data_IF_525652375396
#
_entry.id   IF_525652375396
#
_cell.length_a   1.000
_cell.length_b   1.000
_cell.length_c   1.000
_cell.angle_alpha   90.00
_cell.angle_beta   90.00
_cell.angle_gamma   90.00
#
_symmetry.space_group_name_H-M   'P 1'
#
loop_
_entity.id
_entity.type
_entity.pdbx_description
1 polymer ?
#
# COMPACT_ATOMS: atom_id res chain seq x y z
N UNK A 1 -9.40 20.34 0.73
CA UNK A 1 -8.52 20.76 -0.12
C UNK A 1 -8.26 20.76 -1.73
N UNK A 2 -8.03 21.68 -2.44
CA UNK A 2 -8.07 21.02 -3.35
C UNK A 2 -6.12 21.20 -4.15
N UNK A 3 -5.93 20.14 -4.46
CA UNK A 3 -4.35 20.07 -4.58
C UNK A 3 -4.50 20.01 -6.27
N UNK A 4 -3.46 21.38 -6.96
CA UNK A 4 -3.34 21.19 -8.49
C UNK A 4 -2.97 19.94 -9.16
N UNK A 5 -3.33 19.98 -10.06
CA UNK A 5 -3.26 18.56 -11.10
C UNK A 5 -1.70 18.12 -11.36
N UNK A 6 -0.63 19.60 -11.59
CA UNK A 6 0.69 19.21 -12.14
C UNK A 6 1.36 19.28 -11.00
N UNK A 7 0.62 19.01 -9.55
CA UNK A 7 1.46 19.25 -8.22
C UNK A 7 1.43 17.76 -8.07
N UNK A 8 0.49 17.20 -7.93
CA UNK A 8 0.01 15.73 -7.74
C UNK A 8 0.98 14.54 -8.88
N UNK A 9 0.87 15.36 -10.31
CA UNK A 9 1.33 14.43 -11.32
C UNK A 9 3.16 14.60 -11.13
N UNK A 10 3.70 15.54 -10.46
CA UNK A 10 4.60 15.66 -10.06
C UNK A 10 5.16 14.57 -8.44
N UNK A 11 4.49 14.10 -7.95
CA UNK A 11 4.40 13.73 -6.86
C UNK A 11 4.12 12.02 -7.33
N UNK A 12 3.22 11.90 -7.75
CA UNK A 12 3.19 10.73 -8.84
C UNK A 12 4.48 9.79 -9.26
N UNK A 13 4.97 10.92 -9.98
CA UNK A 13 6.32 10.48 -11.06
C UNK A 13 7.19 10.19 -9.76
N UNK A 14 7.80 11.40 -8.73
CA UNK A 14 8.90 10.45 -7.96
C UNK A 14 8.34 9.78 -7.13
N UNK A 15 6.92 9.10 -6.35
CA UNK A 15 6.78 8.16 -6.36
C UNK A 15 6.83 7.01 -6.71
N UNK A 16 6.23 6.86 -7.83
CA UNK A 16 7.11 6.10 -8.95
C UNK A 16 8.23 5.64 -9.49
N UNK A 17 9.33 6.54 -9.58
CA UNK A 17 10.88 6.37 -9.69
C UNK A 17 11.35 5.52 -8.20
N UNK A 18 11.15 6.44 -7.27
CA UNK A 18 11.83 5.77 -6.38
C UNK A 18 10.98 4.01 -5.54
N UNK A 19 9.80 3.94 -5.80
CA UNK A 19 9.14 2.66 -5.95
C UNK A 19 9.43 1.61 -6.88
N UNK A 20 10.16 2.06 -8.20
CA UNK A 20 10.77 1.48 -8.61
C UNK A 20 12.20 1.01 -8.42
N UNK A 21 12.75 2.05 -8.12
CA UNK A 21 13.99 1.48 -7.29
C UNK A 21 14.15 0.50 -5.76
N UNK A 22 13.21 0.89 -5.08
CA UNK A 22 13.17 0.75 -4.39
C UNK A 22 12.75 -1.35 -4.12
N UNK A 23 11.55 -1.43 -5.43
CA UNK A 23 11.60 -3.13 -5.92
C UNK A 23 12.85 -3.28 -6.21
N UNK A 24 13.90 -2.67 -7.37
CA UNK A 24 14.71 -3.29 -7.59
C UNK A 24 16.02 -3.71 -6.77
N UNK A 25 15.84 -2.81 -5.66
CA UNK A 25 17.31 -2.88 -4.62
C UNK A 25 16.75 -4.26 -3.83
N UNK A 26 15.23 -4.20 -3.32
CA UNK A 26 14.69 -5.71 -2.96
C UNK A 26 15.40 -6.62 -3.50
N UNK A 27 14.58 -6.82 -4.86
CA UNK A 27 15.40 -8.31 -5.65
C UNK A 27 16.80 -8.10 -5.42
N UNK A 28 17.62 -7.48 -5.31
CA UNK A 28 19.34 -7.23 -5.42
C UNK A 28 19.92 -7.91 -4.01
N UNK A 29 18.77 -7.08 -3.06
CA UNK A 29 19.35 -7.84 -1.61
C UNK A 29 18.78 -9.47 -1.41
N UNK A 30 17.41 -10.24 -2.25
CA UNK A 30 17.32 -11.16 -1.85
C UNK A 30 17.69 -12.40 -3.41
N UNK A 31 18.92 -12.18 -3.54
CA UNK A 31 18.85 -12.87 -5.11
C UNK A 31 18.25 -14.25 -5.31
N UNK A 32 17.33 -14.49 -6.09
CA UNK A 32 17.14 -15.98 -6.08
C UNK A 32 15.28 -15.95 -5.38
N UNK A 33 15.06 -15.30 -4.64
CA UNK A 33 14.15 -15.25 -3.18
C UNK A 33 13.22 -14.88 -4.08
N UNK A 34 11.74 -15.60 -3.68
CA UNK A 34 10.35 -14.82 -3.96
C UNK A 34 10.04 -13.99 -3.66
N UNK A 35 9.82 -12.74 -3.74
CA UNK A 35 9.14 -11.72 -3.51
C UNK A 35 7.53 -12.11 -3.37
N UNK A 36 6.91 -11.94 -2.57
CA UNK A 36 5.26 -12.18 -2.71
C UNK A 36 4.81 -11.01 -2.16
N UNK A 37 4.71 -9.97 -1.71
CA UNK A 37 4.43 -8.68 -1.23
C UNK A 37 6.01 -7.59 -1.59
N UNK A 38 5.09 -6.75 -2.12
CA UNK A 38 5.62 -5.37 -2.29
C UNK A 38 4.65 -4.29 -2.10
N UNK A 39 4.90 -3.23 -1.00
CA UNK A 39 3.68 -2.19 -1.20
C UNK A 39 4.58 -0.68 -0.82
N UNK A 40 4.03 0.52 -0.34
CA UNK A 40 4.10 1.59 -0.03
C UNK A 40 3.05 2.08 1.48
N UNK A 41 3.03 2.41 2.29
CA UNK A 41 2.41 2.99 3.45
C UNK A 41 3.49 4.28 3.94
N UNK A 42 2.15 5.05 4.34
CA UNK A 42 2.24 6.35 4.96
C UNK A 42 2.70 5.73 6.45
N UNK A 43 3.02 7.02 7.25
CA UNK A 43 3.57 7.08 8.21
C UNK A 43 2.18 8.28 9.01
N UNK A 44 1.33 8.79 8.82
CA UNK A 44 0.75 9.93 9.50
C UNK A 44 0.82 10.37 10.94
N UNK A 45 2.07 10.73 11.93
CA UNK A 45 2.18 11.36 12.64
C UNK A 45 1.51 12.27 12.69
N UNK A 46 0.63 13.01 13.41
CA UNK A 46 -0.24 13.69 13.40
C UNK A 46 0.02 14.92 12.17
N UNK A 47 -0.76 13.97 11.23
CA UNK A 47 -1.41 14.77 10.15
C UNK A 47 -0.08 14.90 8.62
N UNK A 48 0.84 14.89 8.87
CA UNK A 48 1.50 14.72 7.74
C UNK A 48 2.38 13.38 7.25
N UNK A 49 2.04 12.60 6.29
CA UNK A 49 2.54 11.27 5.77
C UNK A 49 4.11 11.48 5.37
N UNK A 50 4.81 10.58 5.99
CA UNK A 50 5.83 10.47 5.41
C UNK A 50 5.86 8.93 4.84
N UNK A 51 6.07 8.75 3.93
CA UNK A 51 5.94 7.67 2.76
C UNK A 51 6.94 6.92 3.16
N UNK A 52 6.79 5.57 3.05
CA UNK A 52 7.97 4.59 3.07
C UNK A 52 7.44 3.47 2.00
N UNK A 53 8.61 2.37 1.66
CA UNK A 53 8.29 1.29 1.17
C UNK A 53 8.13 0.07 1.85
N UNK A 54 7.95 -0.72 1.78
CA UNK A 54 8.59 -2.36 2.19
C UNK A 54 8.09 -3.97 1.27
N UNK A 55 8.79 -4.29 1.59
CA UNK A 55 8.29 -5.95 1.10
C UNK A 55 8.70 -7.16 1.46
N UNK A 56 8.53 -8.21 1.57
CA UNK A 56 9.05 -9.27 2.08
C UNK A 56 9.24 -10.55 0.78
N UNK A 57 10.00 -11.66 1.00
CA UNK A 57 10.26 -12.67 0.56
C UNK A 57 9.70 -14.25 1.36
N UNK A 58 9.29 -15.33 0.79
CA UNK A 58 8.98 -16.36 1.10
C UNK A 58 9.68 -17.16 2.02
N UNK A 59 11.64 -16.60 1.48
CA UNK A 59 12.68 -17.31 2.36
C UNK A 59 12.42 -16.59 3.81
N UNK A 60 12.35 -15.24 3.66
CA UNK A 60 12.70 -14.02 5.09
C UNK A 60 11.37 -14.44 5.69
N UNK A 61 10.15 -14.77 5.26
CA UNK A 61 8.74 -14.89 6.13
C UNK A 61 9.22 -16.45 6.90
N UNK A 62 9.56 -17.63 6.42
CA UNK A 62 9.99 -18.60 6.93
C UNK A 62 10.98 -18.40 7.64
N UNK A 63 12.09 -17.74 7.22
CA UNK A 63 13.04 -17.34 9.29
C UNK A 63 12.18 -16.73 9.98
N UNK A 64 11.30 -15.68 9.81
CA UNK A 64 10.72 -15.50 11.11
C UNK A 64 9.99 -16.06 11.95
N UNK A 65 9.14 -17.22 11.36
CA UNK A 65 8.24 -18.30 11.94
C UNK A 65 9.22 -19.21 13.02
N UNK A 66 10.47 -18.83 12.28
CA UNK A 66 10.99 -19.96 13.35
C UNK A 66 12.07 -19.41 14.66
N UNK A 67 11.83 -18.21 14.43
CA UNK A 67 12.71 -17.31 15.30
C UNK A 67 11.35 -16.23 16.35
N UNK A 68 10.24 -16.72 16.01
CA UNK A 68 8.85 -15.39 17.03
C UNK A 68 8.01 -16.69 17.45
N UNK A 69 6.71 -16.03 17.76
CA UNK A 69 5.45 -16.77 18.17
C UNK A 69 4.28 -16.17 17.64
N UNK A 70 4.55 -15.87 16.11
CA UNK A 70 3.72 -15.08 15.27
C UNK A 70 2.76 -16.05 14.55
N UNK A 71 1.58 -16.35 14.19
CA UNK A 71 0.73 -17.15 13.31
C UNK A 71 2.10 -16.54 11.83
N UNK A 72 1.61 -17.35 10.87
CA UNK A 72 1.67 -17.29 9.31
C UNK A 72 1.36 -16.16 8.77
N UNK A 73 0.24 -15.78 9.03
CA UNK A 73 -0.66 -14.65 8.74
C UNK A 73 -0.51 -13.49 9.08
N UNK A 74 -0.13 -13.08 10.24
CA UNK A 74 0.24 -12.04 10.93
C UNK A 74 2.16 -11.36 10.15
N UNK A 75 2.53 -12.72 10.46
CA UNK A 75 4.08 -12.35 9.96
C UNK A 75 4.20 -11.80 8.37
N UNK A 76 3.04 -12.65 7.53
CA UNK A 76 2.99 -12.14 5.89
C UNK A 76 2.23 -11.13 6.00
N UNK A 77 1.21 -10.38 6.55
CA UNK A 77 0.21 -9.61 5.86
C UNK A 77 0.47 -8.10 6.83
N UNK A 78 1.56 -7.74 7.76
CA UNK A 78 1.97 -6.60 8.45
C UNK A 78 2.98 -6.44 8.10
N UNK A 79 3.10 -5.14 7.64
CA UNK A 79 4.43 -4.44 7.12
C UNK A 79 5.62 -4.07 8.17
N UNK A 80 5.17 -4.36 9.47
CA UNK A 80 6.52 -3.86 10.57
C UNK A 80 7.18 -5.47 10.80
N UNK A 81 6.73 -6.45 10.04
CA UNK A 81 7.19 -7.80 9.96
C UNK A 81 8.09 -8.21 8.79
N UNK A 82 8.05 -7.02 7.54
CA UNK A 82 8.34 -7.49 6.76
C UNK A 82 10.12 -7.41 6.22
N UNK A 83 10.78 -7.67 5.54
CA UNK A 83 12.42 -8.05 5.39
C UNK A 83 13.29 -6.66 5.32
N UNK A 84 11.99 -6.07 4.27
CA UNK A 84 12.54 -4.87 3.40
C UNK A 84 11.92 -3.86 3.82
N UNK A 85 12.19 -2.75 4.37
CA UNK A 85 11.40 -1.40 4.68
C UNK A 85 12.45 -0.09 4.80
N UNK A 86 12.40 0.95 4.42
CA UNK A 86 12.48 2.33 3.98
C UNK A 86 11.89 3.56 3.45
N UNK A 87 12.42 4.76 4.27
CA UNK A 87 11.70 6.27 3.60
C UNK A 87 11.68 6.23 2.36
N UNK A 88 10.96 6.84 1.32
CA UNK A 88 11.14 6.88 0.23
C UNK A 88 11.03 8.50 -0.10
N UNK A 89 12.21 8.74 -1.09
CA UNK A 89 12.84 9.89 -1.13
C UNK A 89 11.61 10.51 -1.83
N UNK A 90 10.47 10.61 -2.39
CA UNK A 90 9.42 10.95 -2.00
C UNK A 90 8.78 11.88 -1.27
N UNK A 91 8.73 11.86 0.64
CA UNK A 91 8.38 12.46 1.50
C UNK A 91 8.88 14.09 1.28
N UNK A 92 9.81 14.34 0.83
CA UNK A 92 9.92 15.64 1.19
C UNK A 92 9.35 16.56 0.45
N UNK A 93 8.72 16.42 -0.73
CA UNK A 93 7.81 16.71 -1.69
C UNK A 93 6.21 16.88 -1.15
N UNK A 94 5.97 15.79 -0.39
CA UNK A 94 4.53 15.80 0.73
C UNK A 94 4.87 17.19 1.48
N UNK A 95 5.70 17.12 2.41
CA UNK A 95 6.16 18.09 3.24
C UNK A 95 5.93 19.85 2.74
N UNK A 96 6.85 19.69 1.50
CA UNK A 96 6.48 21.04 0.79
C UNK A 96 5.23 21.33 0.56
N UNK A 97 4.29 20.41 -0.03
CA UNK A 97 2.93 20.55 -0.48
C UNK A 97 1.76 20.92 1.14
N UNK A 98 2.36 19.90 2.15
CA UNK A 98 1.95 20.62 3.45
C UNK A 98 1.80 22.06 3.80
N UNK A 99 3.21 22.48 3.58
CA UNK A 99 3.74 23.63 4.22
C UNK A 99 3.29 24.56 3.25
N UNK A 100 3.05 24.17 1.86
CA UNK A 100 2.43 25.06 0.82
C UNK A 100 1.10 25.78 0.77
N UNK A 101 0.43 24.39 1.48
CA UNK A 101 -1.09 24.68 2.17
C UNK A 101 -1.39 24.98 3.34
N UNK A 102 -0.29 25.52 3.84
CA UNK A 102 -0.51 25.87 5.47
C UNK A 102 -1.24 24.90 6.35
N UNK A 103 -1.33 23.67 6.17
CA UNK A 103 -1.80 22.14 7.01
C UNK A 103 -1.01 22.28 8.16
N UNK A 104 -1.00 22.95 9.51
CA UNK A 104 -0.37 22.65 10.50
C UNK A 104 -1.24 21.96 11.28
N UNK A 105 -0.59 21.24 12.27
CA UNK A 105 -0.72 20.35 13.19
C UNK A 105 -2.36 20.70 13.77
N UNK A 106 -2.75 21.33 14.08
CA UNK A 106 -3.92 22.04 14.64
C UNK A 106 -5.42 22.24 13.49
N UNK A 107 -5.14 21.99 12.34
CA UNK A 107 -5.89 22.15 11.45
C UNK A 107 -7.06 20.96 11.81
N UNK A 108 -8.01 21.34 10.78
CA UNK A 108 -9.23 20.49 10.86
C UNK A 108 -8.79 19.16 10.11
N UNK A 109 -9.38 18.04 11.09
CA UNK A 109 -8.81 16.64 10.99
C UNK A 109 -9.55 16.26 9.53
N UNK A 110 -10.44 16.78 9.29
CA UNK A 110 -11.35 16.40 7.68
C UNK A 110 -10.37 16.82 6.80
N UNK A 111 -9.82 18.00 6.42
CA UNK A 111 -8.13 18.55 5.46
C UNK A 111 -7.57 17.86 5.19
N UNK A 112 -7.15 16.83 6.57
CA UNK A 112 -5.87 16.57 6.59
C UNK A 112 -6.35 15.01 6.06
N UNK A 113 -7.23 14.77 6.30
CA UNK A 113 -7.84 13.09 5.80
C UNK A 113 -7.52 13.72 4.28
N UNK A 114 -8.39 14.05 3.41
CA UNK A 114 -8.55 14.69 2.54
C UNK A 114 -7.57 14.55 1.82
N UNK A 115 -6.09 15.63 2.21
CA UNK A 115 -4.80 15.14 1.59
C UNK A 115 -4.27 13.90 1.93
N UNK A 116 -4.25 13.29 2.68
CA UNK A 116 -3.56 11.88 2.83
C UNK A 116 -4.15 10.66 1.99
N UNK A 117 -5.85 11.04 1.75
CA UNK A 117 -6.02 10.50 0.87
C UNK A 117 -5.96 10.62 -0.74
N UNK A 118 -5.62 11.83 -1.10
CA UNK A 118 -4.95 12.55 -2.25
C UNK A 118 -3.39 11.58 -2.14
N UNK A 119 -2.60 11.70 -1.83
CA UNK A 119 -1.51 11.11 -1.15
C UNK A 119 -1.78 9.65 -1.46
N UNK A 120 -2.84 8.64 -0.78
CA UNK A 120 -2.71 7.47 -1.49
C UNK A 120 -3.12 7.28 -2.46
N UNK A 121 -3.73 7.83 -3.14
CA UNK A 121 -4.33 7.78 -4.60
C UNK A 121 -2.96 7.75 -5.37
N UNK A 122 -2.37 8.82 -4.72
CA UNK A 122 -0.94 8.79 -5.94
C UNK A 122 -0.28 7.75 -5.91
N UNK A 123 0.45 6.51 -4.76
CA UNK A 123 0.92 5.96 -4.19
C UNK A 123 0.44 4.78 -5.15
N UNK A 124 -0.97 4.58 -5.13
CA UNK A 124 -1.77 3.64 -6.20
C UNK A 124 -1.72 3.64 -7.77
N UNK A 125 -1.80 4.99 -7.99
CA UNK A 125 -1.70 5.21 -9.80
C UNK A 125 -0.10 5.09 -10.07
N UNK A 126 0.87 5.45 -9.00
CA UNK A 126 2.38 4.76 -9.40
C UNK A 126 2.77 3.14 -9.24
N UNK A 127 2.13 2.74 -8.79
CA UNK A 127 1.91 1.55 -8.85
C UNK A 127 1.20 0.82 -9.74
N UNK A 128 0.09 1.21 -10.40
CA UNK A 128 -0.51 0.66 -11.52
C UNK A 128 0.53 0.96 -12.26
N UNK A 129 1.12 2.42 -12.87
CA UNK A 129 1.53 2.63 -14.39
C UNK A 129 3.16 1.44 -13.63
N UNK A 130 3.74 1.11 -12.62
CA UNK A 130 4.58 0.02 -13.07
C UNK A 130 4.75 -1.09 -13.29
N UNK A 131 3.02 -1.22 -12.84
CA UNK A 131 2.51 -2.87 -12.78
C UNK A 131 2.19 -2.59 -14.45
N UNK A 132 1.68 -1.72 -15.35
CA UNK A 132 1.37 -1.93 -16.38
C UNK A 132 2.84 -1.72 -17.48
N UNK A 133 3.97 -1.20 -16.82
CA UNK A 133 4.84 -1.37 -17.55
C UNK A 133 5.86 -2.67 -17.29
N UNK A 134 5.30 -3.77 -16.65
CA UNK A 134 5.83 -5.03 -16.36
C UNK A 134 6.92 -5.22 -15.58
N UNK A 135 7.30 -4.52 -14.41
CA UNK A 135 7.76 -4.13 -13.48
C UNK A 135 7.63 -5.60 -12.14
N UNK A 136 6.78 -5.22 -11.97
CA UNK A 136 6.23 -6.39 -11.18
C UNK A 136 6.07 -7.94 -11.72
N UNK A 137 6.20 -8.51 -13.07
CA UNK A 137 6.27 -9.51 -13.57
C UNK A 137 5.28 -9.74 -14.52
N UNK A 138 4.98 -10.80 -15.46
CA UNK A 138 3.81 -10.53 -16.33
C UNK A 138 3.31 -12.10 -15.90
N UNK A 139 1.76 -12.55 -16.40
CA UNK A 139 1.15 -13.34 -15.81
C UNK A 139 1.75 -14.71 -14.85
N UNK A 140 1.87 -15.34 -15.27
CA UNK A 140 2.13 -16.42 -13.85
C UNK A 140 3.11 -15.74 -12.80
N UNK A 141 3.79 -14.97 -13.40
CA UNK A 141 5.14 -14.39 -12.35
C UNK A 141 4.21 -13.16 -11.50
N UNK A 142 3.29 -12.73 -12.18
CA UNK A 142 2.51 -11.27 -11.91
C UNK A 142 1.64 -11.72 -10.64
N UNK A 143 0.99 -12.86 -11.13
CA UNK A 143 0.11 -14.00 -10.09
C UNK A 143 0.71 -14.16 -8.72
N UNK A 144 2.10 -14.43 -8.31
CA UNK A 144 2.99 -14.47 -7.17
C UNK A 144 2.90 -12.83 -6.17
N UNK A 145 3.03 -12.22 -6.80
CA UNK A 145 2.85 -10.92 -6.14
C UNK A 145 1.77 -9.84 -5.73
N UNK A 146 1.67 -10.08 -4.59
CA UNK A 146 0.70 -8.82 -4.15
C UNK A 146 0.93 -7.21 -3.80
N UNK A 147 0.69 -6.49 -4.43
CA UNK A 147 1.01 -4.83 -4.31
C UNK A 147 -0.58 -4.48 -3.40
N UNK A 148 0.39 -3.61 -2.58
CA UNK A 148 -0.84 -3.06 -1.36
C UNK A 148 0.03 -1.66 -1.08
N UNK A 149 -1.40 -0.66 -1.01
CA UNK A 149 -0.79 0.73 -0.54
C UNK A 149 -1.97 0.62 1.43
N UNK A 150 -0.79 1.46 2.39
CA UNK A 150 -1.14 1.15 3.56
C UNK A 150 -0.87 2.22 4.15
N UNK A 151 -1.90 2.76 5.82
CA UNK A 151 -0.97 3.34 6.51
C UNK A 151 -0.49 2.72 7.79
N UNK A 152 0.27 2.85 8.53
CA UNK A 152 1.11 1.80 9.93
C UNK A 152 0.47 2.53 10.87
N UNK A 153 -1.10 3.37 10.55
CA UNK A 153 -1.57 3.81 11.96
C UNK A 153 -2.20 2.45 12.35
N UNK A 154 -2.41 2.09 13.67
CA UNK A 154 -2.83 0.67 13.87
C UNK A 154 -3.89 0.87 14.09
N UNK A 155 -4.76 2.05 14.30
CA UNK A 155 -6.24 2.40 14.41
C UNK A 155 -7.62 1.50 12.99
N UNK A 156 -8.49 1.37 13.48
CA UNK A 156 -9.34 0.25 12.43
C UNK A 156 -9.70 0.94 11.37
N UNK A 157 -9.36 2.32 10.90
CA UNK A 157 -9.50 2.65 9.87
C UNK A 157 -8.16 2.06 8.40
N UNK A 158 -7.52 1.41 8.82
CA UNK A 158 -6.60 1.07 8.14
C UNK A 158 -6.48 -0.24 7.48
N UNK A 159 -7.63 -1.74 7.49
CA UNK A 159 -7.79 -2.23 7.41
C UNK A 159 -8.50 -1.99 5.63
N UNK A 160 -9.55 -1.06 5.51
CA UNK A 160 -9.86 -0.46 4.98
C UNK A 160 -9.15 0.06 3.18
N UNK A 161 -8.11 1.20 3.45
CA UNK A 161 -7.19 1.20 3.16
C UNK A 161 -6.46 0.10 2.64
N UNK A 162 -5.54 -0.59 3.26
CA UNK A 162 -5.67 -1.95 2.70
C UNK A 162 -5.90 -2.65 1.72
N UNK A 163 -7.04 -3.06 1.99
CA UNK A 163 -7.96 -3.75 1.00
C UNK A 163 -8.48 -3.11 -0.19
N UNK A 164 -9.06 -1.52 -0.15
CA UNK A 164 -9.03 -0.88 -0.86
C UNK A 164 -7.93 -0.95 -2.46
N UNK A 165 -6.80 -0.67 -2.04
CA UNK A 165 -6.06 -0.75 -2.48
C UNK A 165 -5.12 -1.69 -3.15
N UNK A 166 -5.37 -2.47 -2.16
CA UNK A 166 -5.35 -4.27 -2.87
C UNK A 166 -6.40 -4.76 -4.16
N UNK A 167 -7.21 -4.55 -4.32
CA UNK A 167 -8.54 -4.59 -4.94
C UNK A 167 -8.07 -3.67 -6.02
N UNK A 168 -7.45 -2.37 -5.95
CA UNK A 168 -6.96 -1.90 -7.57
C UNK A 168 -6.09 -2.41 -7.95
N UNK A 169 -4.76 -2.94 -7.02
CA UNK A 169 -3.90 -3.09 -7.96
C UNK A 169 -3.95 -4.60 -8.08
N UNK A 170 -4.58 -5.59 -8.05
CA UNK A 170 -3.86 -6.87 -7.97
C UNK A 170 -4.90 -7.28 -9.17
N UNK A 171 -4.54 -8.36 -9.24
CA UNK A 171 -5.50 -9.22 -10.06
C UNK A 171 -6.25 -9.74 -9.06
N UNK A 172 -8.19 -10.31 -9.86
CA UNK A 172 -8.71 -11.03 -9.16
C UNK A 172 -8.55 -12.00 -7.95
N UNK A 173 -7.75 -13.16 -8.71
CA UNK A 173 -7.23 -14.28 -8.04
C UNK A 173 -6.31 -13.97 -6.97
N UNK A 174 -5.39 -12.80 -6.94
CA UNK A 174 -4.37 -12.76 -5.82
C UNK A 174 -5.11 -11.32 -4.98
N UNK A 175 -6.00 -10.58 -5.47
CA UNK A 175 -6.87 -10.21 -4.19
C UNK A 175 -7.72 -11.07 -3.44
N UNK A 176 -8.49 -11.95 -3.91
CA UNK A 176 -9.34 -12.80 -3.21
C UNK A 176 -8.32 -13.58 -2.29
N UNK A 177 -7.01 -13.86 -2.71
CA UNK A 177 -6.15 -14.89 -2.01
C UNK A 177 -5.75 -13.49 -0.61
N UNK A 178 -5.41 -12.59 -0.88
CA UNK A 178 -4.85 -11.65 -0.10
C UNK A 178 -5.98 -11.61 0.73
N UNK A 179 -7.45 -11.15 0.45
CA UNK A 179 -8.50 -10.59 1.59
C UNK A 179 -8.40 -12.01 2.74
N UNK A 180 -8.75 -13.37 2.08
CA UNK A 180 -8.93 -14.84 3.03
C UNK A 180 -7.58 -14.57 3.85
N UNK A 181 -6.47 -14.35 3.71
CA UNK A 181 -5.31 -14.89 4.57
C UNK A 181 -5.18 -13.22 5.59
N UNK A 182 -5.85 -12.50 5.13
CA UNK A 182 -5.77 -11.03 5.93
C UNK A 182 -6.65 -11.54 7.35
N UNK A 183 -7.68 -11.55 6.76
CA UNK A 183 -9.31 -12.07 7.60
C UNK A 183 -8.21 -13.14 8.44
N UNK A 184 -7.74 -14.22 8.26
CA UNK A 184 -7.30 -15.75 9.52
C UNK A 184 -6.00 -14.51 9.93
N UNK A 185 -5.02 -13.66 9.56
CA UNK A 185 -4.62 -12.89 10.38
C UNK A 185 -4.88 -12.00 11.34
N UNK A 186 -6.34 -11.66 11.25
CA UNK A 186 -6.72 -10.77 12.15
C UNK A 186 -7.56 -11.26 13.08
N UNK A 187 -7.78 -13.07 12.83
CA UNK A 187 -8.51 -13.52 14.08
C UNK A 187 -10.26 -13.64 13.76
N UNK A 188 -10.34 -12.53 13.00
CA UNK A 188 -11.86 -12.30 12.49
C UNK A 188 -12.59 -13.22 11.47
N UNK A 189 -13.92 -13.49 12.20
CA UNK A 189 -14.47 -15.02 11.71
C UNK A 189 -14.28 -15.08 10.33
N UNK A 190 -14.31 -16.90 9.99
CA UNK A 190 -14.36 -17.19 8.37
C UNK A 190 -15.56 -16.60 7.93
N UNK A 191 -15.33 -15.58 7.20
CA UNK A 191 -16.48 -14.73 6.00
C UNK A 191 -16.44 -15.94 4.52
N UNK A 192 -17.65 -15.98 4.96
CA UNK A 192 -18.63 -16.56 3.91
C UNK A 192 -18.22 -15.99 2.50
N UNK A 193 -18.45 -16.72 1.63
CA UNK A 193 -17.82 -15.72 0.07
C UNK A 193 -18.99 -14.90 -0.21
N UNK A 194 -20.34 -14.72 0.24
CA UNK A 194 -21.37 -14.09 -0.21
C UNK A 194 -21.07 -12.53 1.10
N UNK A 195 -20.29 -12.56 1.89
CA UNK A 195 -19.25 -11.65 2.58
C UNK A 195 -18.47 -10.89 1.93
N UNK A 196 -17.69 -11.71 1.57
CA UNK A 196 -16.53 -11.35 0.75
C UNK A 196 -16.82 -10.41 -0.87
N UNK A 197 -18.27 -10.96 -1.48
CA UNK A 197 -18.82 -10.65 -2.26
C UNK A 197 -19.07 -8.92 -1.85
N UNK A 198 -19.58 -8.79 -0.92
CA UNK A 198 -19.95 -7.61 -0.11
C UNK A 198 -19.32 -6.88 0.07
N UNK A 199 -18.43 -6.98 0.87
CA UNK A 199 -17.11 -6.29 0.95
C UNK A 199 -16.55 -6.03 -0.25
N UNK A 200 -16.24 -6.42 -1.06
CA UNK A 200 -15.40 -5.97 -2.18
C UNK A 200 -16.71 -5.07 -3.10
N UNK A 201 -17.69 -5.04 -3.08
CA UNK A 201 -18.75 -4.11 -3.56
C UNK A 201 -18.66 -2.94 -2.94
N UNK A 202 -19.07 -2.69 -1.79
CA UNK A 202 -18.61 -1.87 -0.54
C UNK A 202 -17.03 -0.95 -0.99
N UNK A 203 -16.12 -1.98 -1.08
CA UNK A 203 -14.78 -0.78 -1.17
C UNK A 203 -14.53 -0.46 -2.83
N UNK A 204 -15.51 -0.73 -3.61
CA UNK A 204 -15.54 0.10 -5.46
C UNK A 204 -16.42 1.47 -5.34
N UNK A 205 -17.12 1.65 -4.10
CA UNK A 205 -17.41 2.99 -3.27
C UNK A 205 -17.17 4.03 -2.71
N UNK A 206 -15.74 3.48 -2.06
CA UNK A 206 -14.78 4.31 -1.51
C UNK A 206 -13.94 5.65 -1.94
N UNK A 207 -13.48 6.81 -1.10
CA UNK A 207 -12.80 8.25 -1.49
C UNK A 207 -11.84 7.13 -2.23
N UNK A 208 -11.28 6.46 -2.12
CA UNK A 208 -9.83 6.25 -2.58
C UNK A 208 -10.22 5.50 -3.84
N UNK A 209 -11.22 4.94 -4.28
CA UNK A 209 -11.10 4.07 -5.47
C UNK A 209 -11.76 5.47 -6.11
N UNK A 210 -12.41 6.26 -5.71
CA UNK A 210 -13.21 7.77 -6.46
C UNK A 210 -12.10 8.29 -7.09
N UNK A 211 -11.27 8.74 -6.23
CA UNK A 211 -9.82 9.50 -6.52
C UNK A 211 -9.10 8.62 -7.73
N UNK A 212 -8.80 7.73 -7.29
CA UNK A 212 -7.88 6.59 -8.45
C UNK A 212 -8.76 6.48 -9.98
N UNK A 213 -9.49 6.16 -10.11
CA UNK A 213 -10.73 6.31 -10.82
C UNK A 213 -10.62 7.52 -11.71
N UNK A 214 -10.67 8.59 -11.03
CA UNK A 214 -10.60 10.26 -11.89
C UNK A 214 -9.04 10.39 -11.95
N UNK A 215 -8.01 10.07 -11.66
CA UNK A 215 -6.69 10.12 -11.84
C UNK A 215 -6.24 8.96 -13.20
N UNK A 216 -7.13 8.02 -13.46
CA UNK A 216 -6.56 7.41 -14.22
C UNK A 216 -7.04 7.49 -15.94
#
# INVERSE_FOLDING_TARGET
MEIDASTLLKLRAAIRDEAAKAFADLQQESPGESVYVFGLFDYADYGCPTLFYGGNTEQHLAKRLKEGDLSVETARWRPVFWGTHDQLAAAPMVEEIIEQFGLAEDDDDESLFDFAEQVRAEMVLALRELDARGLFGTGNDRNQLTLTVSTQDEADSDEWTHLISARLLNPENVFRKYLVELRRANQESDLSNAEIEELIGQLDDSTLAQLVNQGA
#
